data_IF_027945540536
#
_entry.id   IF_027945540536
#
_cell.length_a   1.000
_cell.length_b   1.000
_cell.length_c   1.000
_cell.angle_alpha   90.00
_cell.angle_beta   90.00
_cell.angle_gamma   90.00
#
_symmetry.space_group_name_H-M   'P 1'
#
loop_
_entity.id
_entity.type
_entity.pdbx_description
1 polymer ?
#
# COMPACT_ATOMS: atom_id res chain seq x y z
N UNK A 1 21.74 -11.09 -12.41
CA UNK A 1 20.79 -11.91 -10.82
C UNK A 1 19.06 -10.76 -11.34
N UNK A 2 18.05 -11.30 -11.29
CA UNK A 2 17.22 -10.91 -11.44
C UNK A 2 17.45 -9.94 -9.88
N UNK A 3 16.54 -8.63 -9.63
CA UNK A 3 15.97 -7.99 -9.01
C UNK A 3 14.67 -8.17 -8.35
N UNK A 4 14.85 -8.17 -7.07
CA UNK A 4 13.25 -8.27 -6.29
C UNK A 4 13.17 -6.76 -5.57
N UNK A 5 11.72 -5.97 -6.13
CA UNK A 5 11.49 -4.58 -5.61
C UNK A 5 9.71 -4.64 -5.03
N UNK A 6 9.90 -3.85 -3.93
CA UNK A 6 8.61 -3.34 -3.50
C UNK A 6 8.32 -2.17 -3.72
N UNK A 7 6.92 -1.71 -4.04
CA UNK A 7 6.37 -0.47 -3.92
C UNK A 7 6.02 -0.11 -3.02
N UNK A 8 6.19 0.52 -2.10
CA UNK A 8 4.66 0.42 -0.63
C UNK A 8 4.26 2.06 -1.01
N UNK A 9 2.78 2.14 -0.59
CA UNK A 9 2.43 3.30 -0.99
C UNK A 9 1.16 3.51 0.24
N UNK A 10 0.89 4.50 0.79
CA UNK A 10 0.37 4.69 2.17
C UNK A 10 -1.23 5.00 1.33
N UNK A 11 -1.94 4.25 2.35
CA UNK A 11 -3.55 4.15 2.18
C UNK A 11 -3.82 5.45 2.45
N UNK A 12 -5.06 6.14 1.58
CA UNK A 12 -4.89 7.45 1.94
C UNK A 12 -4.64 8.62 2.67
N UNK A 13 -3.27 8.36 2.23
CA UNK A 13 -2.14 8.91 3.67
C UNK A 13 -2.31 10.60 4.75
N UNK A 14 -3.03 11.32 3.99
CA UNK A 14 -2.77 12.57 4.46
C UNK A 14 -4.10 12.62 5.30
N UNK A 15 -5.33 11.62 4.92
CA UNK A 15 -6.23 11.18 5.99
C UNK A 15 -6.19 10.36 7.42
N UNK A 16 -4.95 9.35 6.68
CA UNK A 16 -4.68 8.61 8.09
C UNK A 16 -3.78 9.68 9.07
N UNK A 17 -2.93 10.78 8.61
CA UNK A 17 -2.42 11.39 9.32
C UNK A 17 -3.35 11.99 10.04
N UNK A 18 -4.38 12.76 9.54
CA UNK A 18 -5.25 13.59 10.19
C UNK A 18 -6.01 12.57 11.27
N UNK A 19 -6.29 11.43 10.87
CA UNK A 19 -7.33 10.03 11.77
C UNK A 19 -6.63 10.15 12.91
N UNK A 20 -4.63 9.96 12.71
CA UNK A 20 -4.19 9.82 14.17
C UNK A 20 -4.53 11.02 14.82
N UNK A 21 -4.70 11.99 14.63
CA UNK A 21 -4.54 12.94 15.92
C UNK A 21 -5.86 13.13 16.21
N UNK A 22 -7.19 12.65 15.31
CA UNK A 22 -8.46 12.83 15.65
C UNK A 22 -8.72 11.22 15.66
N UNK A 23 -8.85 10.55 16.73
CA UNK A 23 -9.02 8.65 16.37
C UNK A 23 -10.73 8.29 16.19
N UNK A 24 -11.69 9.34 16.62
CA UNK A 24 -12.88 9.28 16.70
C UNK A 24 -14.06 9.55 15.51
N UNK A 25 -12.20 9.74 14.24
CA UNK A 25 -12.50 9.88 13.02
C UNK A 25 -12.48 8.37 11.82
N UNK A 26 -11.59 7.55 12.50
CA UNK A 26 -11.28 6.15 11.88
C UNK A 26 -12.82 5.53 11.53
N UNK A 27 -12.54 4.79 10.39
CA UNK A 27 -13.78 4.65 10.10
C UNK A 27 -15.19 4.94 9.67
N UNK A 28 -14.71 6.35 9.65
CA UNK A 28 -15.70 7.43 8.43
C UNK A 28 -14.92 8.08 7.76
N UNK A 29 -16.57 8.73 6.62
CA UNK A 29 -16.42 9.22 5.66
C UNK A 29 -15.53 10.74 5.63
N UNK A 30 -14.34 10.27 5.50
CA UNK A 30 -13.00 12.06 5.77
C UNK A 30 -12.37 12.30 4.46
N UNK A 31 -12.24 13.45 4.31
CA UNK A 31 -11.51 14.31 3.32
C UNK A 31 -10.77 15.20 3.56
N UNK A 32 -9.32 15.39 3.29
CA UNK A 32 -8.79 16.41 3.71
C UNK A 32 -8.55 17.42 2.56
N UNK A 33 -8.80 18.52 2.68
CA UNK A 33 -8.70 19.65 2.08
C UNK A 33 -7.36 20.56 1.99
N UNK A 34 -6.90 20.87 0.87
CA UNK A 34 -6.58 22.09 1.01
C UNK A 34 -6.40 23.04 -0.08
N UNK A 35 -6.60 24.41 0.34
CA UNK A 35 -7.67 25.23 0.14
C UNK A 35 -8.71 25.20 -0.28
N UNK A 36 -9.36 25.50 -1.73
CA UNK A 36 -10.80 24.71 -2.06
C UNK A 36 -10.79 23.07 -3.02
N UNK A 37 -9.86 22.53 -2.75
CA UNK A 37 -9.58 21.41 -3.46
C UNK A 37 -9.36 20.38 -2.63
N UNK A 38 -10.53 19.36 -2.74
CA UNK A 38 -9.39 17.61 -1.70
C UNK A 38 -7.93 17.63 -2.82
N UNK A 39 -7.25 17.05 -1.27
CA UNK A 39 -5.92 16.69 -1.69
C UNK A 39 -5.76 14.84 -1.21
N UNK A 40 -7.09 15.00 -0.36
CA UNK A 40 -6.80 12.93 -0.27
C UNK A 40 -8.61 12.64 0.46
N UNK A 41 -8.55 11.46 0.31
CA UNK A 41 -10.30 11.09 0.46
C UNK A 41 -9.81 9.57 1.32
N UNK A 42 -10.60 9.28 2.26
CA UNK A 42 -10.89 8.07 2.53
C UNK A 42 -12.10 7.19 1.74
N UNK A 43 -11.55 5.38 2.38
CA UNK A 43 -12.61 4.56 1.36
C UNK A 43 -13.72 4.75 1.43
N UNK A 44 -14.23 5.12 2.89
CA UNK A 44 -15.72 5.33 3.24
C UNK A 44 -16.60 6.49 2.36
N UNK A 45 -15.17 7.54 2.72
CA UNK A 45 -15.80 8.95 1.42
C UNK A 45 -15.91 8.54 0.02
N UNK A 46 -14.59 7.42 -0.82
CA UNK A 46 -14.89 6.76 -1.63
C UNK A 46 -15.61 6.12 -2.26
N UNK A 47 -16.64 5.77 -1.49
CA UNK A 47 -17.62 4.92 -1.31
C UNK A 47 -18.97 5.05 -1.52
N UNK A 48 -18.85 6.50 -1.25
CA UNK A 48 -20.26 7.72 -0.99
C UNK A 48 -19.75 8.39 -2.62
N UNK A 49 -19.50 8.24 -3.48
CA UNK A 49 -19.20 8.34 -4.43
C UNK A 49 -18.70 9.73 -5.26
N UNK A 50 -17.81 9.90 -3.94
CA UNK A 50 -16.87 11.36 -4.00
C UNK A 50 -16.07 11.01 -4.67
N UNK A 51 -15.37 11.98 -5.86
CA UNK A 51 -14.46 11.82 -7.13
C UNK A 51 -13.68 12.71 -7.36
N UNK A 52 -12.51 12.51 -8.04
CA UNK A 52 -11.49 13.52 -8.19
C UNK A 52 -12.15 14.74 -9.14
N UNK A 53 -12.15 16.08 -8.71
CA UNK A 53 -12.22 16.74 -9.29
C UNK A 53 -13.33 17.41 -8.59
N UNK A 54 -14.20 16.92 -7.61
CA UNK A 54 -14.95 17.95 -6.66
C UNK A 54 -14.75 18.41 -5.83
N UNK A 55 -15.47 19.63 -5.47
CA UNK A 55 -14.47 20.81 -4.21
C UNK A 55 -14.92 20.50 -3.27
N UNK A 56 -14.35 21.34 -2.35
CA UNK A 56 -14.86 20.70 -0.99
C UNK A 56 -15.62 21.04 -0.02
N UNK A 57 -16.42 22.36 -0.93
CA UNK A 57 -17.73 23.07 -0.94
C UNK A 57 -18.87 22.18 -1.03
N UNK A 58 -18.33 21.91 -2.60
CA UNK A 58 -19.58 20.47 -3.00
C UNK A 58 -19.83 19.96 -2.06
N UNK A 59 -18.60 18.72 -1.89
CA UNK A 59 -18.64 17.34 -1.05
C UNK A 59 -19.29 17.96 0.71
N UNK A 60 -19.12 18.91 1.37
CA UNK A 60 -19.68 19.91 2.27
C UNK A 60 -21.44 19.72 2.20
N UNK A 61 -21.74 20.03 0.96
CA UNK A 61 -23.29 20.26 0.57
C UNK A 61 -24.16 19.10 0.39
N UNK A 62 -23.52 18.08 -0.31
CA UNK A 62 -24.00 16.89 -0.89
C UNK A 62 -23.68 15.89 -0.14
N UNK A 63 -22.61 15.68 0.64
CA UNK A 63 -22.69 14.38 1.93
C UNK A 63 -22.07 15.46 3.05
N UNK A 64 -22.76 16.22 3.97
CA UNK A 64 -22.89 16.59 5.20
C UNK A 64 -22.57 15.78 6.37
N UNK A 65 -22.31 14.51 5.97
CA UNK A 65 -21.97 13.24 6.79
C UNK A 65 -20.12 13.28 6.95
N UNK A 66 -19.72 13.49 5.77
CA UNK A 66 -18.34 13.58 5.61
C UNK A 66 -17.43 14.86 6.62
N UNK A 67 -16.60 13.91 7.33
CA UNK A 67 -15.51 15.12 8.04
C UNK A 67 -14.62 15.51 6.91
N UNK A 68 -14.28 17.17 7.04
CA UNK A 68 -13.53 18.03 6.73
C UNK A 68 -12.09 18.10 6.92
N UNK A 69 -11.51 17.79 6.97
CA UNK A 69 -10.22 18.22 7.53
C UNK A 69 -9.52 19.35 6.26
N UNK A 70 -9.33 20.12 7.13
CA UNK A 70 -8.48 21.52 6.50
C UNK A 70 -7.04 21.32 6.62
N UNK A 71 -6.42 21.24 5.63
CA UNK A 71 -4.53 21.60 5.55
C UNK A 71 -4.43 23.39 6.21
N UNK A 72 -3.78 23.22 7.28
CA UNK A 72 -3.45 24.80 8.05
C UNK A 72 -2.44 25.55 6.61
N UNK A 73 -3.22 26.51 6.89
CA UNK A 73 -1.96 27.76 6.08
C UNK A 73 -1.05 28.87 7.15
N UNK A 74 0.01 28.95 6.57
CA UNK A 74 0.83 29.76 6.88
C UNK A 74 1.63 30.31 6.07
N UNK A 75 1.45 31.98 6.54
CA UNK A 75 1.83 32.91 5.35
C UNK A 75 1.23 32.81 3.91
N UNK A 76 -0.12 32.40 3.82
CA UNK A 76 -0.70 32.17 2.50
C UNK A 76 -0.52 30.61 1.62
N UNK A 77 0.14 29.61 2.48
CA UNK A 77 0.50 28.66 1.72
C UNK A 77 0.43 27.31 2.63
N UNK A 78 0.12 26.08 2.39
CA UNK A 78 -0.37 25.30 2.75
C UNK A 78 0.49 24.37 3.74
N UNK A 79 0.39 24.50 4.89
CA UNK A 79 1.41 23.96 6.27
C UNK A 79 1.18 22.17 5.95
N UNK A 80 2.58 21.66 5.78
CA UNK A 80 2.66 20.03 5.22
C UNK A 80 3.35 19.72 6.34
N UNK A 81 4.01 20.00 7.27
CA UNK A 81 5.29 19.83 7.97
C UNK A 81 4.73 18.31 8.45
N UNK A 82 3.83 18.49 9.51
CA UNK A 82 2.64 16.99 9.75
C UNK A 82 2.94 16.15 9.06
N UNK A 83 2.63 16.23 7.91
CA UNK A 83 2.56 14.80 6.90
C UNK A 83 3.96 14.48 6.32
N UNK A 84 5.03 15.71 6.12
CA UNK A 84 6.67 15.18 5.67
C UNK A 84 6.87 14.25 6.76
N UNK A 85 6.41 15.01 8.20
CA UNK A 85 6.87 14.02 9.78
C UNK A 85 6.51 12.61 9.54
N UNK A 86 5.16 12.65 9.57
CA UNK A 86 4.32 11.26 9.56
C UNK A 86 5.60 10.36 8.11
N UNK A 87 5.86 10.76 7.11
CA UNK A 87 6.35 9.98 5.72
C UNK A 87 7.77 9.62 6.46
N UNK A 88 8.21 10.54 7.36
CA UNK A 88 9.84 10.68 7.75
C UNK A 88 10.02 9.49 8.58
N UNK A 89 8.82 9.08 9.63
CA UNK A 89 8.57 8.08 10.85
C UNK A 89 8.48 6.56 9.65
N UNK A 90 7.45 7.00 8.36
CA UNK A 90 7.73 5.27 7.68
C UNK A 90 8.38 4.93 7.07
N UNK A 91 9.70 6.00 6.27
CA UNK A 91 10.79 5.64 5.93
C UNK A 91 11.55 5.10 6.71
N UNK A 92 12.20 6.13 8.18
CA UNK A 92 12.81 5.32 9.06
C UNK A 92 12.35 3.98 10.11
N UNK A 93 11.08 3.73 9.28
CA UNK A 93 10.65 2.44 9.91
C UNK A 93 10.83 1.38 8.62
N UNK A 94 10.87 1.75 7.80
CA UNK A 94 11.22 0.97 6.41
C UNK A 94 12.51 0.56 6.52
N UNK A 95 13.76 1.81 6.79
CA UNK A 95 14.86 1.77 7.22
C UNK A 95 15.85 0.76 8.07
N UNK A 96 14.90 -0.05 8.92
CA UNK A 96 15.11 -0.93 9.71
C UNK A 96 15.36 -2.29 9.01
N UNK A 97 14.77 -2.39 8.32
CA UNK A 97 15.01 -3.54 7.25
C UNK A 97 16.04 -3.72 5.91
N UNK A 98 16.12 -2.44 5.72
CA UNK A 98 16.90 -2.33 4.48
C UNK A 98 17.44 -0.41 4.22
N UNK A 99 18.77 -0.84 4.01
CA UNK A 99 18.87 0.85 3.49
C UNK A 99 18.94 1.14 1.79
N UNK A 100 18.72 0.17 1.00
CA UNK A 100 17.89 0.36 -0.39
C UNK A 100 16.71 1.18 -0.63
N UNK A 101 16.39 2.04 0.09
CA UNK A 101 14.88 2.84 -0.05
C UNK A 101 15.47 4.00 -1.14
N UNK A 102 14.10 4.01 -1.95
CA UNK A 102 14.10 5.36 -2.87
C UNK A 102 12.74 6.18 -2.54
N UNK A 103 12.90 7.23 -1.88
CA UNK A 103 11.42 7.98 -2.00
C UNK A 103 11.12 8.12 -3.40
N UNK A 104 9.87 7.78 -3.71
CA UNK A 104 9.12 8.47 -5.21
C UNK A 104 8.45 9.45 -4.69
N UNK A 105 8.00 9.96 -3.61
CA UNK A 105 6.95 10.94 -3.32
C UNK A 105 7.13 10.87 -1.18
N UNK A 106 5.73 11.10 -1.09
CA UNK A 106 5.36 11.69 0.33
C UNK A 106 5.11 10.43 1.32
N UNK A 107 4.16 9.47 0.45
CA UNK A 107 3.54 8.57 0.20
C UNK A 107 4.02 7.03 -0.05
N UNK A 108 4.88 7.45 -1.23
CA UNK A 108 4.84 6.31 -1.95
C UNK A 108 7.33 5.93 -1.94
N UNK A 109 7.34 4.75 -1.74
CA UNK A 109 8.86 4.03 -1.94
C UNK A 109 9.24 2.92 -2.21
N UNK A 110 10.17 3.01 -3.51
CA UNK A 110 10.57 1.62 -4.02
C UNK A 110 11.49 1.42 -2.28
N UNK A 111 11.61 0.05 -2.60
CA UNK A 111 12.58 -0.87 -1.90
C UNK A 111 13.38 -2.10 -2.49
N UNK A 112 15.03 -1.83 -2.71
CA UNK A 112 15.18 -3.40 -3.24
C UNK A 112 15.19 -4.57 -2.22
N UNK A 113 14.78 -5.14 -2.23
CA UNK A 113 14.90 -6.48 -1.42
C UNK A 113 15.93 -7.71 -1.94
N UNK A 114 16.23 -7.33 -2.94
CA UNK A 114 17.15 -8.52 -3.48
C UNK A 114 17.98 -9.19 -2.58
N UNK A 115 18.67 -8.92 -2.08
CA UNK A 115 19.72 -9.07 -1.06
C UNK A 115 19.31 -9.33 0.34
N UNK A 116 17.97 -9.01 0.95
CA UNK A 116 16.94 -9.63 2.05
C UNK A 116 16.57 -11.02 1.70
N UNK A 117 15.96 -10.93 0.55
CA UNK A 117 16.02 -12.23 -0.33
C UNK A 117 16.49 -13.13 0.39
N UNK A 118 17.54 -13.00 -0.84
CA UNK A 118 18.71 -14.21 -0.78
C UNK A 118 19.24 -14.62 0.79
N UNK A 119 19.07 -14.18 1.51
CA UNK A 119 19.95 -14.36 2.90
C UNK A 119 18.70 -15.61 3.45
N UNK A 120 17.50 -15.36 2.74
CA UNK A 120 16.48 -15.99 3.32
C UNK A 120 15.51 -17.50 2.25
N UNK A 121 16.13 -17.82 1.11
CA UNK A 121 16.35 -18.66 0.47
C UNK A 121 16.15 -20.05 1.06
N UNK A 122 17.08 -20.18 2.21
CA UNK A 122 17.26 -21.44 2.59
C UNK A 122 16.59 -22.38 3.71
N UNK A 123 15.13 -21.43 3.80
CA UNK A 123 14.05 -21.87 4.79
C UNK A 123 13.01 -21.51 4.26
N UNK A 124 12.27 -21.82 2.77
CA UNK A 124 11.13 -21.55 2.48
C UNK A 124 10.14 -22.79 3.25
N UNK A 125 10.72 -23.51 3.24
CA UNK A 125 9.67 -24.73 4.21
C UNK A 125 9.12 -23.82 5.64
N UNK A 126 9.34 -23.08 6.09
CA UNK A 126 9.23 -22.46 7.37
C UNK A 126 8.17 -21.27 7.17
N UNK A 127 7.84 -20.47 5.89
CA UNK A 127 7.46 -19.67 5.80
C UNK A 127 5.98 -19.92 5.50
N UNK A 128 5.23 -18.97 6.23
CA UNK A 128 3.08 -19.35 6.07
C UNK A 128 2.81 -18.06 5.13
N UNK A 129 1.57 -18.71 4.58
CA UNK A 129 1.07 -17.60 3.50
C UNK A 129 0.47 -16.61 4.54
N UNK A 130 0.57 -15.32 3.96
CA UNK A 130 0.09 -14.36 5.10
C UNK A 130 -1.41 -14.04 4.38
N UNK A 131 -2.56 -13.48 4.99
CA UNK A 131 -3.77 -13.31 4.80
C UNK A 131 -3.90 -12.11 3.27
N UNK A 132 -3.07 -11.15 3.15
CA UNK A 132 -3.10 -9.73 2.73
C UNK A 132 -2.64 -10.07 1.57
N UNK A 133 -1.69 -11.11 0.62
CA UNK A 133 -0.94 -11.36 -0.06
C UNK A 133 -1.87 -12.25 -1.29
N UNK A 134 -1.40 -11.36 -2.12
CA UNK A 134 -2.18 -12.11 -3.41
C UNK A 134 -1.39 -11.58 -4.55
N UNK A 135 -1.60 -12.58 -5.74
CA UNK A 135 -1.22 -12.57 -6.97
C UNK A 135 -1.76 -12.44 -8.40
N UNK A 136 -1.18 -11.24 -9.27
CA UNK A 136 -1.73 -10.98 -10.55
C UNK A 136 -1.48 -12.29 -11.37
N UNK A 137 -2.26 -13.12 -11.88
CA UNK A 137 -1.81 -14.37 -12.74
C UNK A 137 -3.23 -14.44 -14.37
N UNK A 138 -2.30 -14.46 -15.13
CA UNK A 138 -3.44 -14.81 -16.54
C UNK A 138 -5.09 -15.76 -16.20
N UNK A 139 -5.91 -15.59 -16.85
CA UNK A 139 -6.99 -16.00 -16.88
C UNK A 139 -6.71 -17.55 -17.32
N UNK A 140 -5.64 -18.21 -17.93
CA UNK A 140 -5.36 -19.38 -18.14
C UNK A 140 -4.24 -20.01 -16.80
N UNK A 141 -3.42 -19.53 -16.59
CA UNK A 141 -3.06 -19.86 -14.92
C UNK A 141 -4.22 -20.51 -14.05
N UNK A 142 -5.13 -19.68 -14.07
CA UNK A 142 -6.15 -19.57 -13.16
C UNK A 142 -6.97 -21.01 -13.48
N UNK A 143 -7.33 -20.75 -14.57
CA UNK A 143 -7.85 -22.26 -14.78
C UNK A 143 -7.25 -23.59 -15.20
N UNK A 144 -6.54 -23.31 -15.47
CA UNK A 144 -5.11 -24.42 -15.07
C UNK A 144 -5.05 -25.01 -13.66
N UNK A 145 -4.80 -24.20 -13.25
CA UNK A 145 -4.43 -24.40 -11.67
C UNK A 145 -5.74 -24.40 -10.74
N UNK A 146 -7.11 -24.19 -11.65
CA UNK A 146 -8.81 -24.11 -10.41
C UNK A 146 -8.73 -23.18 -9.62
N UNK A 147 -8.05 -22.25 -9.67
CA UNK A 147 -7.98 -21.25 -8.62
C UNK A 147 -9.06 -19.90 -9.36
N UNK A 148 -9.83 -19.60 -8.12
CA UNK A 148 -10.78 -18.80 -8.69
C UNK A 148 -10.19 -16.94 -8.53
N UNK A 149 -10.58 -16.34 -9.39
CA UNK A 149 -9.91 -14.82 -9.49
C UNK A 149 -10.81 -13.89 -8.60
N UNK A 150 -10.10 -13.09 -8.32
CA UNK A 150 -11.17 -11.65 -7.44
C UNK A 150 -11.59 -10.83 -9.19
N UNK A 151 -12.27 -9.91 -8.86
CA UNK A 151 -12.98 -8.84 -10.07
C UNK A 151 -11.34 -8.30 -10.74
N UNK A 152 -10.33 -8.40 -10.31
CA UNK A 152 -9.30 -7.75 -10.17
C UNK A 152 -8.24 -8.51 -11.21
N UNK A 153 -8.56 -9.83 -11.24
CA UNK A 153 -7.66 -11.03 -12.06
C UNK A 153 -6.84 -11.31 -10.94
N UNK A 154 -6.78 -11.09 -9.31
CA UNK A 154 -5.61 -11.58 -8.57
C UNK A 154 -6.29 -12.86 -7.94
N UNK A 155 -5.31 -13.73 -7.34
CA UNK A 155 -5.69 -15.37 -6.61
C UNK A 155 -4.81 -14.28 -5.28
N UNK A 156 -5.80 -15.10 -4.12
CA UNK A 156 -4.84 -15.16 -2.89
C UNK A 156 -4.54 -16.22 -2.72
N UNK A 157 -3.10 -15.59 -2.39
CA UNK A 157 -1.89 -16.72 -2.00
C UNK A 157 -2.06 -17.68 -0.45
N UNK A 158 -3.32 -17.15 0.50
CA UNK A 158 -3.73 -17.61 1.64
C UNK A 158 -4.67 -18.95 0.99
N UNK A 159 -4.37 -20.43 1.65
CA UNK A 159 -5.72 -21.09 1.31
C UNK A 159 -5.20 -22.08 0.14
N UNK A 160 -3.89 -21.86 -0.76
CA UNK A 160 -3.64 -22.55 -1.49
C UNK A 160 -2.04 -22.81 -1.53
N UNK A 161 -1.02 -23.65 -2.12
CA UNK A 161 0.35 -23.99 -2.38
C UNK A 161 0.80 -22.62 -2.81
N UNK A 162 1.00 -21.86 -2.48
CA UNK A 162 1.23 -20.37 -2.60
C UNK A 162 3.25 -20.58 -3.62
N UNK A 163 4.18 -21.01 -2.55
CA UNK A 163 4.92 -21.38 -3.26
C UNK A 163 5.52 -22.73 -4.41
N UNK A 164 4.52 -23.36 -4.69
CA UNK A 164 4.60 -23.86 -5.97
C UNK A 164 3.45 -23.18 -6.72
N UNK A 165 2.58 -22.36 -6.32
CA UNK A 165 2.11 -21.84 -7.69
C UNK A 165 3.12 -20.44 -8.04
N UNK A 166 3.75 -19.62 -7.20
CA UNK A 166 4.74 -19.28 -7.85
C UNK A 166 6.37 -19.37 -8.61
N UNK A 167 6.74 -20.77 -7.98
CA UNK A 167 7.85 -21.37 -8.57
C UNK A 167 7.56 -21.80 -10.13
N UNK A 168 6.57 -22.39 -10.00
CA UNK A 168 5.69 -22.89 -11.34
C UNK A 168 5.78 -21.71 -12.60
N UNK A 169 4.82 -20.95 -12.27
CA UNK A 169 4.46 -19.63 -12.80
C UNK A 169 5.26 -18.14 -13.08
N UNK A 170 6.42 -18.32 -12.53
CA UNK A 170 7.20 -17.09 -12.20
C UNK A 170 8.85 -17.64 -12.26
N UNK A 171 9.97 -16.94 -13.23
CA UNK A 171 11.17 -17.08 -13.43
C UNK A 171 12.04 -16.95 -12.12
N UNK A 172 11.24 -16.28 -10.86
CA UNK A 172 12.43 -15.69 -9.75
C UNK A 172 10.94 -16.46 -8.51
N UNK A 173 10.08 -17.51 -8.49
CA UNK A 173 8.85 -17.29 -7.75
C UNK A 173 8.93 -17.80 -6.50
N UNK A 174 9.92 -18.79 -6.30
CA UNK A 174 10.69 -18.66 -4.69
C UNK A 174 11.41 -17.15 -4.33
N UNK A 175 11.33 -16.61 -4.78
CA UNK A 175 11.96 -15.26 -4.47
C UNK A 175 10.95 -13.98 -3.93
N UNK A 176 9.70 -14.17 -4.56
CA UNK A 176 8.79 -13.74 -5.00
C UNK A 176 7.96 -14.46 -3.72
N UNK A 177 8.06 -15.39 -2.88
CA UNK A 177 7.49 -16.00 -2.49
C UNK A 177 7.73 -15.78 -0.53
N UNK A 178 9.33 -15.61 -0.71
CA UNK A 178 10.44 -14.57 1.12
C UNK A 178 9.57 -13.91 0.84
N UNK A 179 9.68 -12.56 -0.84
CA UNK A 179 9.29 -11.29 -0.15
C UNK A 179 8.12 -10.80 -0.10
N UNK A 180 6.97 -11.97 -0.53
CA UNK A 180 5.47 -11.60 -0.07
C UNK A 180 5.57 -11.56 1.65
N UNK A 181 6.63 -12.78 2.34
CA UNK A 181 6.41 -12.50 3.21
C UNK A 181 7.21 -11.34 4.07
N UNK A 182 8.11 -11.20 3.92
CA UNK A 182 9.15 -10.00 3.69
C UNK A 182 8.22 -8.69 4.40
N UNK A 183 7.52 -8.60 2.89
CA UNK A 183 7.08 -7.03 2.64
C UNK A 183 6.14 -7.35 3.62
N UNK A 184 5.20 -8.26 3.97
CA UNK A 184 3.90 -8.45 4.84
C UNK A 184 4.39 -8.05 6.36
N UNK A 185 5.68 -8.46 6.44
CA UNK A 185 6.49 -8.09 7.86
C UNK A 185 6.55 -6.03 7.66
N UNK A 186 7.41 -5.96 7.07
CA UNK A 186 7.41 -4.55 6.60
C UNK A 186 6.18 -3.80 6.85
N UNK A 187 5.11 -3.72 6.10
CA UNK A 187 4.07 -3.26 6.58
C UNK A 187 2.98 -3.86 8.10
N UNK A 188 3.27 -4.64 8.67
CA UNK A 188 3.10 -4.85 10.14
C UNK A 188 3.59 -3.99 10.97
N UNK A 189 4.90 -4.06 10.76
CA UNK A 189 5.75 -3.03 11.46
C UNK A 189 5.53 -1.68 11.07
N UNK A 190 5.13 -1.12 9.98
CA UNK A 190 4.89 0.11 9.52
C UNK A 190 3.46 0.68 10.41
N UNK A 191 2.73 -0.36 10.47
CA UNK A 191 1.26 -0.32 11.08
C UNK A 191 1.42 0.07 12.78
N UNK A 192 2.35 -0.91 12.92
CA UNK A 192 2.28 -0.91 14.66
C UNK A 192 3.09 0.22 15.43
N UNK A 193 4.27 0.71 14.52
CA UNK A 193 5.11 1.92 15.05
C UNK A 193 3.97 3.46 14.71
N UNK A 194 3.86 3.54 13.44
CA UNK A 194 2.88 4.52 12.94
C UNK A 194 1.96 4.89 13.15
N UNK A 195 1.13 3.74 12.93
CA UNK A 195 -0.74 3.75 13.09
C UNK A 195 -1.03 3.37 11.47
N UNK A 196 -0.39 3.56 10.79
CA UNK A 196 -0.27 4.09 9.06
C UNK A 196 -1.01 2.62 8.65
N UNK A 197 -1.84 2.45 7.99
CA UNK A 197 -2.08 1.28 6.66
C UNK A 197 -1.26 1.56 5.46
N UNK A 198 -0.95 0.41 5.13
CA UNK A 198 -0.51 0.49 3.35
C UNK A 198 -0.59 -0.62 2.69
N UNK A 199 -0.69 -0.52 1.50
CA UNK A 199 -0.16 -1.24 0.25
C UNK A 199 0.98 -1.38 -0.29
N UNK A 200 1.14 -2.77 -0.76
CA UNK A 200 2.59 -2.67 -1.62
C UNK A 200 2.61 -3.72 -2.74
N UNK A 201 3.16 -3.57 -3.95
CA UNK A 201 3.46 -4.09 -4.73
C UNK A 201 4.88 -4.90 -5.00
N UNK A 202 4.87 -6.23 -5.61
CA UNK A 202 6.09 -6.97 -5.56
C UNK A 202 6.14 -7.06 -6.65
N UNK A 203 7.63 -7.23 -7.42
CA UNK A 203 7.79 -7.25 -8.69
C UNK A 203 9.42 -7.31 -9.20
N UNK A 204 9.75 -7.84 -10.18
CA UNK A 204 11.61 -7.38 -10.42
C UNK A 204 11.84 -6.31 -11.22
N UNK A 205 11.39 -5.02 -11.14
CA UNK A 205 11.52 -4.04 -11.19
C UNK A 205 10.25 -3.04 -10.67
N UNK A 206 10.68 -1.92 -10.69
CA UNK A 206 9.55 -0.90 -10.10
C UNK A 206 8.48 -0.24 -11.20
N UNK A 207 8.36 -0.80 -12.47
CA UNK A 207 6.95 -0.64 -13.10
C UNK A 207 6.09 -2.00 -12.71
N UNK A 208 6.83 -2.80 -13.06
CA UNK A 208 5.91 -4.62 -12.40
C UNK A 208 4.92 -3.70 -11.13
N UNK A 209 6.34 -3.64 -10.01
CA UNK A 209 5.50 -3.50 -8.69
C UNK A 209 4.21 -2.17 -8.92
N UNK A 210 4.87 -1.37 -9.42
CA UNK A 210 3.56 -0.16 -9.95
C UNK A 210 2.73 -0.94 -10.59
N UNK A 211 2.07 -1.99 -10.71
CA UNK A 211 0.53 -2.47 -11.68
C UNK A 211 0.69 -3.56 -10.75
N UNK A 212 1.48 -4.38 -10.18
CA UNK A 212 1.06 -5.12 -8.77
C UNK A 212 0.24 -4.23 -7.55
N UNK A 213 0.53 -2.80 -7.19
CA UNK A 213 0.36 -2.15 -6.20
C UNK A 213 -1.38 -2.28 -6.92
N UNK A 214 -2.39 -2.44 -5.80
CA UNK A 214 -3.77 -2.38 -5.69
C UNK A 214 -4.27 -0.85 -5.12
N UNK A 215 -4.17 -0.44 -6.66
CA UNK A 215 -4.73 1.17 -6.56
C UNK A 215 -6.00 0.90 -6.62
N UNK A 216 -6.44 0.70 -5.55
CA UNK A 216 -8.16 0.94 -5.31
C UNK A 216 -8.71 1.32 -6.66
N UNK A 217 -9.30 0.95 -7.34
CA UNK A 217 -10.12 1.22 -8.36
C UNK A 217 -11.79 1.80 -7.45
#
# INVERSE_FOLDING_TARGET
MNRVVMLLDMDCFYVQVEQREFPETKGKPCVVSQYSEWKAISYEARALGIKRGMFSDEIRVQHPEVIIFKVPEKRGKAELTRYRDASSEVIQCISEFTSDIERASIDEAYVDLTDSVLVQDDNLSSLQPNPESYVLVSSDIAEESKLELTKTNCVSLNGVDWIQLLDSNFAEGRRLAVASELVYRIRQAVFTKTGFRCSAGIGPNKVSCFCALPRLL
#
